data_IF_620291651112
#
_entry.id   IF_620291651112
#
_cell.length_a   1.000
_cell.length_b   1.000
_cell.length_c   1.000
_cell.angle_alpha   90.00
_cell.angle_beta   90.00
_cell.angle_gamma   90.00
#
_symmetry.space_group_name_H-M   'P 1'
#
loop_
_entity.id
_entity.type
_entity.pdbx_description
1 polymer ?
#
# COMPACT_ATOMS: atom_id res chain seq x y z
N UNK A 1 -9.14 29.88 -3.16
CA UNK A 1 -10.27 29.27 -3.15
C UNK A 1 -10.34 28.82 -4.36
N UNK A 2 -10.56 28.99 -5.52
CA UNK A 2 -10.63 28.48 -6.99
C UNK A 2 -9.71 27.30 -6.70
N UNK A 3 -8.42 27.57 -7.14
CA UNK A 3 -7.52 26.57 -7.34
C UNK A 3 -7.26 25.45 -6.35
N UNK A 4 -7.75 25.45 -5.34
CA UNK A 4 -8.08 24.02 -4.26
C UNK A 4 -9.28 23.56 -4.31
N UNK A 5 -10.34 24.26 -4.82
CA UNK A 5 -11.10 23.41 -4.77
C UNK A 5 -11.04 22.24 -6.44
N UNK A 6 -10.65 23.01 -7.15
CA UNK A 6 -9.83 21.82 -8.92
C UNK A 6 -9.02 21.33 -8.26
N UNK A 7 -8.08 21.76 -7.54
CA UNK A 7 -7.27 20.50 -7.46
C UNK A 7 -7.51 19.31 -6.35
N UNK A 8 -8.50 19.01 -5.53
CA UNK A 8 -9.18 18.44 -4.79
C UNK A 8 -10.36 17.28 -5.83
N UNK A 9 -11.43 18.23 -6.81
CA UNK A 9 -11.78 17.90 -8.05
C UNK A 9 -11.49 16.54 -8.71
N UNK A 10 -9.82 16.69 -8.96
CA UNK A 10 -8.70 16.44 -9.69
C UNK A 10 -8.50 14.72 -9.16
N UNK A 11 -8.08 15.03 -7.64
CA UNK A 11 -7.37 13.57 -7.10
C UNK A 11 -8.73 13.08 -6.85
N UNK A 12 -9.77 13.11 -6.95
CA UNK A 12 -11.12 12.20 -6.64
C UNK A 12 -11.22 11.44 -8.48
N UNK A 13 -11.33 12.49 -9.01
CA UNK A 13 -11.42 11.62 -10.44
C UNK A 13 -10.57 10.87 -10.75
N UNK A 14 -9.55 11.09 -10.65
CA UNK A 14 -8.38 10.13 -10.54
C UNK A 14 -8.43 9.21 -10.14
N UNK A 15 -8.75 9.10 -8.10
CA UNK A 15 -9.09 8.07 -7.34
C UNK A 15 -10.32 7.14 -7.76
N UNK A 16 -11.26 7.52 -8.69
CA UNK A 16 -12.21 7.55 -9.08
C UNK A 16 -11.71 6.02 -10.92
N UNK A 17 -11.20 6.89 -11.05
CA UNK A 17 -10.68 6.08 -12.41
C UNK A 17 -9.74 4.57 -12.19
N UNK A 18 -8.65 5.23 -11.22
CA UNK A 18 -7.81 4.27 -10.30
C UNK A 18 -8.67 3.09 -9.98
N UNK A 19 -9.92 3.17 -8.98
CA UNK A 19 -10.49 1.93 -8.92
C UNK A 19 -11.48 1.05 -9.99
N UNK A 20 -11.67 1.83 -10.85
CA UNK A 20 -12.21 0.71 -11.91
C UNK A 20 -11.60 -0.12 -12.89
N UNK A 21 -10.15 0.89 -12.64
CA UNK A 21 -9.24 -0.23 -13.23
C UNK A 21 -8.64 -1.31 -12.51
N UNK A 22 -9.12 -1.43 -11.45
CA UNK A 22 -8.96 -2.45 -10.26
C UNK A 22 -9.95 -3.11 -10.47
N UNK A 23 -11.45 -3.18 -10.31
CA UNK A 23 -12.73 -3.20 -10.76
C UNK A 23 -12.62 -4.01 -12.06
N UNK A 24 -12.18 -3.75 -12.93
CA UNK A 24 -11.88 -4.57 -14.10
C UNK A 24 -11.46 -6.00 -14.18
N UNK A 25 -9.77 -5.60 -13.05
CA UNK A 25 -9.24 -7.39 -13.50
C UNK A 25 -9.64 -8.46 -12.65
N UNK A 26 -9.57 -9.45 -12.77
CA UNK A 26 -9.55 -10.79 -11.54
C UNK A 26 -9.06 -10.64 -10.30
N UNK A 27 -9.93 -10.85 -9.48
CA UNK A 27 -9.80 -10.81 -8.15
C UNK A 27 -8.74 -11.33 -7.96
N UNK A 28 -8.51 -12.49 -8.13
CA UNK A 28 -7.05 -13.57 -8.01
C UNK A 28 -5.97 -12.58 -8.58
N UNK A 29 -6.01 -12.14 -9.49
CA UNK A 29 -4.95 -10.99 -9.81
C UNK A 29 -4.62 -9.76 -9.59
N UNK A 30 -5.64 -9.19 -8.48
CA UNK A 30 -5.54 -8.07 -7.65
C UNK A 30 -4.55 -8.52 -6.61
N UNK A 31 -5.21 -9.59 -6.26
CA UNK A 31 -4.27 -10.10 -4.98
C UNK A 31 -3.19 -10.60 -4.58
N UNK A 32 -2.72 -11.18 -5.92
CA UNK A 32 -1.65 -11.36 -6.38
C UNK A 32 -0.55 -10.34 -6.48
N UNK A 33 -1.46 -9.30 -6.84
CA UNK A 33 -0.15 -8.05 -7.32
C UNK A 33 -0.05 -7.29 -6.39
N UNK A 34 -1.17 -7.55 -5.09
CA UNK A 34 -0.63 -6.42 -4.22
C UNK A 34 0.02 -6.91 -3.55
N UNK A 35 -0.28 -8.74 -3.00
CA UNK A 35 0.47 -9.55 -2.51
C UNK A 35 2.07 -8.76 -2.26
N UNK A 36 2.59 -8.96 -4.01
CA UNK A 36 4.35 -8.75 -4.54
C UNK A 36 4.28 -7.76 -4.20
N UNK A 37 3.54 -6.62 -4.64
CA UNK A 37 3.92 -4.93 -4.42
C UNK A 37 4.56 -5.20 -2.99
N UNK A 38 3.51 -5.12 -2.00
CA UNK A 38 3.71 -5.41 -0.62
C UNK A 38 5.33 -5.56 -0.50
N UNK A 39 5.52 -7.24 -0.93
CA UNK A 39 6.76 -7.85 0.02
C UNK A 39 7.54 -7.16 -0.94
N UNK A 40 7.93 -6.67 -1.83
CA UNK A 40 8.94 -6.03 -2.06
C UNK A 40 9.22 -4.91 -2.03
N UNK A 41 8.77 -3.85 -1.52
CA UNK A 41 8.36 -3.11 -0.83
C UNK A 41 9.30 -2.96 0.82
N UNK A 42 8.57 -4.22 1.29
CA UNK A 42 9.18 -4.23 2.92
C UNK A 42 10.45 -4.95 2.95
N UNK A 43 10.74 -5.59 1.71
CA UNK A 43 12.34 -6.11 1.17
C UNK A 43 13.06 -5.04 1.37
N UNK A 44 12.90 -3.95 0.21
CA UNK A 44 13.62 -2.92 -0.32
C UNK A 44 13.76 -2.22 1.23
N UNK A 45 13.05 -1.97 2.37
CA UNK A 45 13.26 -1.28 3.83
C UNK A 45 14.12 -2.50 4.44
N UNK A 46 14.15 -3.77 4.06
CA UNK A 46 15.21 -4.45 5.02
C UNK A 46 16.63 -4.22 4.44
N UNK A 47 16.39 -4.04 2.83
CA UNK A 47 17.56 -3.81 2.33
C UNK A 47 18.41 -2.75 2.59
N UNK A 48 17.76 -1.68 2.52
CA UNK A 48 18.12 -0.47 2.87
C UNK A 48 18.51 -0.10 4.34
N UNK A 49 18.53 -0.97 5.57
CA UNK A 49 18.74 -1.08 6.98
C UNK A 49 19.48 -0.19 6.82
N UNK A 50 19.80 0.48 8.12
CA UNK A 50 20.92 1.16 8.88
C UNK A 50 22.15 -0.40 9.25
N UNK A 51 23.31 -0.10 9.31
CA UNK A 51 24.34 -1.22 9.88
C UNK A 51 23.51 -1.10 11.30
N UNK A 52 23.72 -2.40 11.94
CA UNK A 52 23.20 -2.36 13.36
C UNK A 52 21.72 -2.90 13.38
N UNK A 53 20.71 -1.62 12.71
CA UNK A 53 19.54 -1.70 12.76
C UNK A 53 18.42 -3.24 11.91
N UNK A 54 19.42 -3.98 11.18
CA UNK A 54 19.13 -4.84 10.28
C UNK A 54 18.20 -6.14 11.26
N UNK A 55 18.30 -6.37 12.31
CA UNK A 55 17.35 -7.41 12.98
C UNK A 55 16.04 -6.93 13.33
N UNK A 56 15.98 -5.31 13.79
CA UNK A 56 15.06 -4.87 14.53
C UNK A 56 13.77 -4.23 12.86
N UNK A 57 14.45 -3.99 11.72
CA UNK A 57 13.72 -3.78 10.60
C UNK A 57 12.91 -4.92 10.10
N UNK A 58 14.13 -6.22 10.48
CA UNK A 58 13.50 -7.60 9.48
C UNK A 58 12.16 -7.56 10.22
N UNK A 59 11.62 -7.66 11.82
CA UNK A 59 11.39 -7.77 12.69
C UNK A 59 10.16 -7.13 12.22
N UNK A 60 10.44 -5.87 12.05
CA UNK A 60 9.24 -4.48 12.16
C UNK A 60 8.49 -5.07 10.05
N UNK A 61 9.24 -5.37 9.48
CA UNK A 61 8.81 -5.53 8.43
C UNK A 61 7.77 -7.07 8.19
N UNK A 62 8.06 -7.92 8.93
CA UNK A 62 7.50 -9.17 8.96
C UNK A 62 5.99 -9.12 9.86
N UNK A 63 6.24 -8.56 10.67
CA UNK A 63 4.28 -7.92 11.12
C UNK A 63 3.82 -7.21 10.50
N UNK A 64 4.63 -6.09 9.46
CA UNK A 64 3.72 -5.40 8.92
C UNK A 64 3.34 -5.65 7.79
N UNK A 65 4.01 -7.18 7.15
CA UNK A 65 3.77 -8.00 6.02
C UNK A 65 2.67 -8.85 6.51
N UNK A 66 2.37 -9.04 7.86
CA UNK A 66 1.78 -10.43 8.37
C UNK A 66 0.03 -9.27 8.01
N UNK A 67 0.19 -7.82 9.11
CA UNK A 67 -0.85 -7.28 8.99
C UNK A 67 -1.91 -6.69 7.41
N UNK A 68 -0.70 -6.49 6.38
CA UNK A 68 -1.09 -6.00 5.07
C UNK A 68 -1.60 -7.21 4.25
N UNK A 69 -0.79 -8.48 4.41
CA UNK A 69 -1.87 -9.69 3.60
C UNK A 69 -2.52 -10.19 4.32
N UNK A 70 -2.93 -10.14 5.52
CA UNK A 70 -4.27 -10.20 6.55
C UNK A 70 -5.40 -9.31 6.11
N UNK A 71 -5.07 -8.02 5.81
CA UNK A 71 -6.13 -7.07 5.26
C UNK A 71 -6.75 -7.58 4.10
N UNK A 72 -5.79 -8.33 3.21
CA UNK A 72 -6.31 -8.99 1.72
C UNK A 72 -7.06 -9.76 1.78
N UNK A 73 -6.94 -10.74 2.94
CA UNK A 73 -7.70 -12.29 2.94
C UNK A 73 -8.89 -11.27 3.46
N UNK A 74 -8.78 -10.42 4.45
CA UNK A 74 -10.24 -10.11 4.64
C UNK A 74 -11.32 -9.53 4.07
N UNK A 75 -10.33 -8.52 2.85
CA UNK A 75 -11.51 -8.34 1.56
C UNK A 75 -11.87 -9.27 0.97
N UNK A 76 -11.03 -10.42 0.80
CA UNK A 76 -11.43 -11.69 -0.12
C UNK A 76 -12.97 -12.07 0.19
N UNK A 77 -13.91 -12.17 -1.05
CA UNK A 77 -15.43 -12.64 -1.35
C UNK A 77 -15.56 -10.94 -0.91
N UNK A 78 -15.53 -9.76 -0.53
CA UNK A 78 -16.13 -8.68 -1.34
C UNK A 78 -15.73 -7.35 -2.28
N UNK A 79 -15.90 -7.60 -3.46
CA UNK A 79 -14.79 -7.44 -4.90
C UNK A 79 -14.57 -5.96 -4.62
N UNK A 80 -15.58 -5.01 -4.00
CA UNK A 80 -15.32 -3.57 -3.69
C UNK A 80 -14.22 -3.32 -2.51
N UNK A 81 -14.26 -4.21 -1.84
CA UNK A 81 -13.11 -3.99 -0.27
C UNK A 81 -11.76 -4.32 -1.64
N UNK A 82 -11.81 -5.65 -1.91
CA UNK A 82 -10.69 -5.85 -2.63
C UNK A 82 -10.16 -4.92 -3.19
N UNK A 83 -11.23 -4.23 -4.31
CA UNK A 83 -10.53 -3.25 -5.31
C UNK A 83 -9.97 -2.02 -4.18
N UNK A 84 -10.64 -1.85 -3.19
CA UNK A 84 -9.90 -0.70 -2.33
C UNK A 84 -8.77 -0.88 -1.51
N UNK A 85 -8.70 -1.96 -0.93
CA UNK A 85 -7.59 -2.95 -0.36
C UNK A 85 -6.44 -2.83 -1.32
N UNK A 86 -6.47 -3.47 -2.37
CA UNK A 86 -5.06 -3.74 -2.92
C UNK A 86 -4.63 -2.24 -3.84
N UNK A 87 -5.57 -1.08 -3.83
CA UNK A 87 -5.17 0.22 -4.36
C UNK A 87 -4.33 0.86 -3.39
N UNK A 88 -4.98 0.44 -1.93
CA UNK A 88 -4.72 1.23 -0.72
C UNK A 88 -2.97 0.84 -0.75
N UNK A 89 -2.83 -0.31 -0.39
CA UNK A 89 -1.31 -1.37 -0.30
C UNK A 89 -0.33 -1.17 -1.56
N UNK A 90 -0.93 -1.05 -2.56
CA UNK A 90 -0.02 -0.90 -4.20
C UNK A 90 0.33 0.54 -3.86
N UNK A 91 -0.14 1.45 -3.40
CA UNK A 91 -0.12 3.29 -3.56
C UNK A 91 1.28 3.06 -2.26
N UNK A 92 0.62 2.38 -1.01
CA UNK A 92 1.80 2.40 0.08
C UNK A 92 3.41 2.01 -0.54
N UNK A 93 2.94 0.54 -1.13
CA UNK A 93 4.20 0.19 -1.06
C UNK A 93 5.11 0.86 -2.27
N UNK A 94 4.37 1.34 -3.24
CA UNK A 94 5.11 2.69 -4.62
C UNK A 94 5.61 3.46 -3.93
N UNK A 95 4.92 4.43 -2.86
CA UNK A 95 5.49 4.89 -2.03
C UNK A 95 6.67 5.05 -1.19
N UNK A 96 7.12 3.51 -1.06
CA UNK A 96 7.97 2.88 -0.10
C UNK A 96 9.36 2.74 -1.00
N UNK A 97 8.87 1.97 -2.24
CA UNK A 97 9.84 2.03 -3.47
C UNK A 97 10.33 3.22 -3.42
N UNK A 98 9.84 4.34 -4.10
CA UNK A 98 10.29 5.79 -4.47
C UNK A 98 10.75 6.72 -3.08
N UNK A 99 10.68 6.28 -2.27
CA UNK A 99 11.61 7.09 -1.01
C UNK A 99 13.15 6.75 -0.99
N UNK A 100 13.83 7.52 -0.81
CA UNK A 100 15.34 7.63 -0.61
C UNK A 100 15.67 6.49 0.70
N UNK A 101 16.98 5.55 0.20
CA UNK A 101 16.88 4.30 1.10
C UNK A 101 16.97 4.86 2.99
N UNK A 102 17.53 5.97 3.32
CA UNK A 102 17.05 6.32 4.59
C UNK A 102 15.43 6.47 5.21
N UNK A 103 14.74 7.17 4.48
CA UNK A 103 13.35 7.10 4.50
C UNK A 103 12.44 6.15 4.94
N UNK A 104 13.16 5.29 4.21
CA UNK A 104 11.84 3.68 3.63
C UNK A 104 11.38 3.63 4.65
N UNK A 105 12.07 2.90 5.75
CA UNK A 105 11.20 2.54 7.01
C UNK A 105 10.20 3.49 7.97
N UNK A 106 10.30 4.92 7.15
CA UNK A 106 9.18 5.65 7.80
C UNK A 106 8.08 5.66 6.89
N UNK A 107 8.83 6.11 5.82
CA UNK A 107 7.80 6.27 4.68
C UNK A 107 6.76 4.71 4.69
N UNK A 108 7.20 3.57 4.81
CA UNK A 108 6.35 2.17 5.15
C UNK A 108 5.58 2.52 6.54
N UNK A 109 5.80 2.88 8.08
CA UNK A 109 4.90 3.01 8.69
C UNK A 109 3.60 3.81 8.43
N UNK A 110 4.13 5.21 8.12
CA UNK A 110 3.26 6.33 7.38
C UNK A 110 2.20 5.70 6.54
N UNK A 111 2.44 5.22 5.27
CA UNK A 111 1.98 5.07 4.21
C UNK A 111 0.99 3.45 4.11
N UNK A 112 1.62 2.90 5.16
CA UNK A 112 0.54 1.50 5.13
C UNK A 112 -0.45 1.87 6.24
N UNK A 113 -0.11 2.58 7.38
CA UNK A 113 -1.21 2.94 8.19
C UNK A 113 -2.30 3.84 7.72
N UNK A 114 -1.77 4.95 6.52
CA UNK A 114 -2.90 5.26 5.76
C UNK A 114 -3.52 4.00 5.04
N UNK A 115 -3.13 3.15 4.52
CA UNK A 115 -3.28 2.17 3.30
C UNK A 115 -4.38 1.25 4.26
N UNK A 116 -4.10 0.94 5.76
CA UNK A 116 -4.70 0.71 6.79
C UNK A 116 -6.11 0.76 6.89
N UNK A 117 -6.10 1.92 6.93
CA UNK A 117 -7.74 3.24 7.50
C UNK A 117 -8.06 2.87 6.39
N UNK A 118 -7.53 3.45 4.87
CA UNK A 118 -8.78 2.90 3.50
C UNK A 118 -9.37 2.19 3.66
N UNK A 119 -8.45 0.74 3.64
CA UNK A 119 -9.21 -0.61 3.30
C UNK A 119 -10.07 -0.82 4.45
N UNK A 120 -9.91 -0.36 5.42
CA UNK A 120 -11.57 -0.29 6.59
C UNK A 120 -12.77 0.47 7.21
N UNK A 121 -12.64 1.65 5.50
CA UNK A 121 -13.16 2.69 5.42
C UNK A 121 -14.59 2.10 4.38
#
# INVERSE_FOLDING_TARGET
>A
MAKVVALLLAAIAVSAVLVQVECDAPIDKRLTEASKAINEALDAVVAAAPPGKKAELVDATWKQRMFALGALGVAEGDEKKVATTTLAYKKAASAVLAAAPAEKFKVMKESFEVAARQATA
#
